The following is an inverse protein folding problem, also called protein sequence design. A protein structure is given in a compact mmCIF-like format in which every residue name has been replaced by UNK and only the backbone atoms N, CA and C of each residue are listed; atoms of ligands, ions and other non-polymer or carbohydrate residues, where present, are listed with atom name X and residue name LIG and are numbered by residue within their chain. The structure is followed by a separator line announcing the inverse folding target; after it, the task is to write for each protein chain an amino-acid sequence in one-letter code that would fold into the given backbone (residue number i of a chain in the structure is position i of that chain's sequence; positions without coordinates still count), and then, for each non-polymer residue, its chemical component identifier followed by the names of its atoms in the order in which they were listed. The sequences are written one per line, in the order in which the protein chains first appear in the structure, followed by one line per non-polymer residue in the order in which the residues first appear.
data_IF_037755804197
#
_entry.id   IF_037755804197
#
_cell.length_a   1.000
_cell.length_b   1.000
_cell.length_c   1.000
_cell.angle_alpha   90.00
_cell.angle_beta   90.00
_cell.angle_gamma   90.00
#
_symmetry.space_group_name_H-M   'P 1'
#
loop_
_entity.id
_entity.type
_entity.pdbx_description
1 polymer ?
#
# COMPACT_ATOMS: atom_id res chain seq x y z
N UNK A 1 1.77 -13.55 -10.36
CA UNK A 1 3.15 -13.79 -10.34
C UNK A 1 3.84 -13.44 -9.39
N UNK A 2 4.22 -14.55 -8.13
CA UNK A 2 4.68 -14.36 -6.86
C UNK A 2 6.37 -14.38 -7.88
N UNK A 3 7.17 -13.55 -7.85
CA UNK A 3 8.53 -13.67 -8.15
C UNK A 3 9.30 -13.22 -6.60
N UNK A 4 10.23 -13.92 -6.36
CA UNK A 4 10.69 -14.03 -4.60
C UNK A 4 11.65 -12.78 -4.70
N UNK A 5 11.04 -11.67 -4.19
CA UNK A 5 12.26 -10.56 -3.47
C UNK A 5 13.42 -11.03 -2.77
N UNK A 6 14.52 -11.00 -3.63
CA UNK A 6 15.49 -12.27 -3.59
C UNK A 6 15.93 -11.24 -1.89
N UNK A 7 16.69 -12.33 -1.18
CA UNK A 7 16.88 -11.94 0.21
C UNK A 7 17.75 -10.76 0.16
N UNK A 8 17.62 -9.50 -0.15
CA UNK A 8 18.97 -8.47 0.15
C UNK A 8 19.34 -8.47 1.86
N UNK A 9 20.31 -9.38 2.14
CA UNK A 9 21.06 -9.13 3.22
C UNK A 9 21.66 -8.31 3.06
N UNK A 10 21.24 -6.64 2.81
CA UNK A 10 21.87 -6.16 3.06
C UNK A 10 22.64 -5.72 4.35
N UNK A 11 23.68 -5.29 4.81
CA UNK A 11 24.39 -4.93 5.80
C UNK A 11 23.51 -4.22 6.63
N UNK A 12 23.35 -4.41 7.53
CA UNK A 12 22.82 -3.63 9.02
C UNK A 12 23.22 -1.88 8.73
N UNK A 13 22.58 -1.58 8.18
CA UNK A 13 22.97 0.36 8.32
C UNK A 13 23.61 0.80 6.87
N UNK A 14 22.90 -0.16 5.89
CA UNK A 14 23.04 1.09 4.33
C UNK A 14 21.46 0.42 4.15
N UNK A 15 21.11 1.23 3.44
CA UNK A 15 19.45 1.58 2.91
C UNK A 15 19.66 0.34 1.64
N UNK A 16 19.26 -0.64 1.15
CA UNK A 16 19.30 -1.10 0.30
C UNK A 16 18.17 -0.58 -0.61
N UNK A 17 18.38 0.36 -1.61
CA UNK A 17 17.36 0.80 -2.51
C UNK A 17 16.54 -0.33 -3.61
N UNK A 18 15.35 -0.68 -2.66
CA UNK A 18 14.52 -1.46 -3.35
C UNK A 18 13.85 -1.14 -4.35
N UNK A 19 14.37 -1.89 -5.76
CA UNK A 19 13.91 -0.85 -6.77
C UNK A 19 11.96 -1.52 -7.13
N UNK A 20 11.64 -1.87 -6.32
CA UNK A 20 10.58 -2.69 -6.31
C UNK A 20 9.07 -1.87 -4.85
N UNK A 21 8.43 -1.33 -4.73
CA UNK A 21 7.63 -1.08 -3.78
C UNK A 21 6.78 -2.54 -3.22
N UNK A 22 6.93 -2.64 -1.64
CA UNK A 22 6.56 -3.30 -1.16
C UNK A 22 5.79 -3.06 0.12
N UNK A 23 4.14 -3.14 -0.19
CA UNK A 23 2.64 -3.25 0.58
C UNK A 23 2.61 -4.13 1.55
N UNK A 24 2.22 -3.94 2.95
CA UNK A 24 1.30 -4.92 3.53
C UNK A 24 0.02 -4.33 4.09
N UNK A 25 -0.94 -4.83 3.72
CA UNK A 25 -2.33 -5.03 4.20
C UNK A 25 -2.80 -4.85 5.56
N UNK A 26 -2.66 -3.72 6.50
CA UNK A 26 -2.71 -3.58 7.89
C UNK A 26 -4.52 -3.76 8.26
N UNK A 27 -5.56 -3.05 7.54
CA UNK A 27 -6.81 -3.49 8.35
C UNK A 27 -7.55 -2.97 6.83
N UNK A 28 -8.66 -3.99 6.76
CA UNK A 28 -9.58 -4.26 5.30
C UNK A 28 -11.27 -4.14 6.17
N UNK A 29 -11.72 -3.68 6.15
CA UNK A 29 -13.07 -3.19 6.07
C UNK A 29 -14.24 -3.21 4.73
N UNK A 30 -14.23 -4.32 4.13
CA UNK A 30 -15.13 -4.91 2.74
C UNK A 30 -16.10 -3.95 3.16
N UNK A 31 -16.72 -3.96 4.51
CA UNK A 31 -18.33 -3.05 4.10
C UNK A 31 -18.65 -1.95 4.37
N UNK A 32 -17.32 -1.20 4.37
CA UNK A 32 -16.97 0.79 4.06
C UNK A 32 -15.81 1.15 2.23
N UNK A 33 -15.91 -0.22 2.02
CA UNK A 33 -14.38 -0.25 1.26
C UNK A 33 -13.37 0.14 1.45
N UNK A 34 -13.16 0.29 2.70
CA UNK A 34 -11.74 0.79 3.26
C UNK A 34 -10.42 0.12 3.19
N UNK A 35 -9.84 0.61 2.99
CA UNK A 35 -8.34 -0.43 2.94
C UNK A 35 -6.97 0.58 3.20
N UNK A 36 -6.58 -0.19 4.25
CA UNK A 36 -5.43 0.48 5.18
C UNK A 36 -4.17 -0.60 4.91
N UNK A 37 -2.91 -0.05 3.89
CA UNK A 37 -1.21 -0.74 3.78
C UNK A 37 -0.09 0.41 4.68
N UNK A 38 0.50 -0.39 4.65
CA UNK A 38 1.88 0.16 5.55
C UNK A 38 2.87 -0.50 3.96
N UNK A 39 3.74 0.56 3.97
CA UNK A 39 4.85 0.40 3.12
C UNK A 39 5.97 -0.11 3.64
N UNK A 40 6.68 -1.35 3.22
CA UNK A 40 7.41 -1.74 4.13
C UNK A 40 8.90 -1.54 3.36
N UNK A 41 8.76 -1.60 2.07
CA UNK A 41 10.06 -1.38 1.37
C UNK A 41 9.82 -0.35 -0.04
N UNK A 42 10.74 0.59 0.33
CA UNK A 42 10.62 1.58 -1.58
C UNK A 42 11.67 2.70 -2.05
N UNK A 43 11.78 2.21 -3.12
CA UNK A 43 12.94 3.22 -3.79
C UNK A 43 12.66 4.56 -3.73
N UNK A 44 11.82 5.19 -3.00
CA UNK A 44 11.44 6.46 -3.03
C UNK A 44 11.38 7.20 -1.52
N UNK A 45 11.90 5.80 -0.45
CA UNK A 45 12.17 6.65 0.47
C UNK A 45 10.80 6.99 1.32
N UNK A 46 9.86 6.35 1.34
CA UNK A 46 8.40 6.49 2.08
C UNK A 46 8.40 4.95 2.93
N UNK A 47 9.28 4.52 3.35
CA UNK A 47 9.38 2.93 4.58
C UNK A 47 8.61 3.62 5.62
N UNK A 48 7.61 2.95 5.63
CA UNK A 48 6.75 2.87 7.13
C UNK A 48 5.65 3.57 6.62
N UNK A 49 5.41 4.32 5.67
CA UNK A 49 3.85 5.63 4.97
C UNK A 49 2.85 4.07 5.10
N UNK A 50 1.65 4.99 5.79
CA UNK A 50 0.19 4.38 6.00
C UNK A 50 -0.31 4.92 4.82
N UNK A 51 -0.64 4.12 3.97
CA UNK A 51 -1.61 4.47 2.73
C UNK A 51 -3.44 3.72 3.07
N UNK A 52 -4.49 5.09 2.90
CA UNK A 52 -5.83 4.62 2.93
C UNK A 52 -6.27 4.49 1.41
N UNK A 53 -6.81 3.85 1.31
CA UNK A 53 -7.33 3.71 -0.15
C UNK A 53 -9.04 3.72 0.26
N UNK A 54 -9.86 4.21 0.23
CA UNK A 54 -11.51 4.48 0.28
C UNK A 54 -12.11 4.28 -0.76
N UNK A 55 -13.03 3.57 -1.22
CA UNK A 55 -13.86 3.30 -2.31
C UNK A 55 -14.97 3.74 -2.31
N UNK A 56 -15.79 4.82 -3.05
CA UNK A 56 -17.20 5.40 -3.09
C UNK A 56 -17.37 4.75 -4.55
N UNK A 57 -18.70 3.97 -4.30
CA UNK A 57 -19.33 3.77 -5.28
C UNK A 57 -20.29 4.86 -6.01
N UNK A 58 -20.14 5.15 -7.17
CA UNK A 58 -20.52 6.84 -7.62
C UNK A 58 -22.12 6.84 -8.13
N UNK A 59 -22.79 5.43 -7.63
CA UNK A 59 -23.94 4.86 -8.44
C UNK A 59 -24.94 5.47 -6.60
N UNK A 60 -24.90 6.32 -6.06
CA UNK A 60 -25.54 6.72 -4.86
C UNK A 60 -26.27 7.89 -5.45
N UNK A 61 -27.89 7.41 -5.50
CA UNK A 61 -28.59 8.14 -6.15
C UNK A 61 -28.80 10.04 -5.91
N UNK A 62 -27.64 10.07 -5.06
CA UNK A 62 -27.22 11.45 -4.44
C UNK A 62 -26.44 12.35 -5.52
N UNK A 63 -25.79 11.56 -6.00
CA UNK A 63 -24.81 12.40 -6.94
C UNK A 63 -25.45 12.88 -8.27
N UNK A 64 -26.93 12.42 -8.49
CA UNK A 64 -27.92 13.12 -9.87
C UNK A 64 -28.69 13.83 -8.89
N UNK A 65 -28.61 14.47 -7.77
CA UNK A 65 -29.61 15.77 -7.50
C UNK A 65 -28.71 16.95 -7.45
N UNK A 66 -28.10 17.21 -8.54
CA UNK A 66 -27.49 18.95 -8.45
C UNK A 66 -28.31 19.16 -9.83
#
# INVERSE_FOLDING_TARGET
MVERCTDLAGEEGVPGMCDRIKERLVSMDSTSHNYVYRMEASNVVLDGSINTLNLVDYWDEDALKA
#
